data_IF_473627801682
#
_entry.id   IF_473627801682
#
_cell.length_a   1.000
_cell.length_b   1.000
_cell.length_c   1.000
_cell.angle_alpha   90.00
_cell.angle_beta   90.00
_cell.angle_gamma   90.00
#
_symmetry.space_group_name_H-M   'P 1'
#
loop_
_entity.id
_entity.type
_entity.pdbx_description
1 polymer ?
#
# COMPACT_ATOMS: atom_id res chain seq x y z
N UNK A 1 44.38 35.32 50.14
CA UNK A 1 44.41 34.37 50.19
C UNK A 1 43.19 33.00 49.40
N UNK A 2 43.81 32.60 48.33
CA UNK A 2 42.98 31.40 47.60
C UNK A 2 42.86 30.48 48.56
N UNK A 3 41.91 30.21 49.39
CA UNK A 3 41.79 29.12 49.55
C UNK A 3 41.75 27.62 49.04
N UNK A 4 42.69 26.85 49.62
CA UNK A 4 42.54 25.15 49.19
C UNK A 4 41.32 24.81 48.20
N UNK A 5 39.78 25.62 49.04
CA UNK A 5 38.41 25.53 48.53
C UNK A 5 38.11 25.71 47.15
N UNK A 6 38.74 27.02 46.78
CA UNK A 6 38.62 28.16 46.02
C UNK A 6 39.68 27.40 44.99
N UNK A 7 40.83 26.98 44.78
CA UNK A 7 41.50 26.16 44.05
C UNK A 7 40.90 24.76 43.40
N UNK A 8 40.54 23.74 44.44
CA UNK A 8 39.40 22.71 44.30
C UNK A 8 38.52 23.14 43.11
N UNK A 9 37.42 24.13 43.58
CA UNK A 9 36.59 24.37 42.90
C UNK A 9 36.95 24.87 41.55
N UNK A 10 37.95 25.39 41.02
CA UNK A 10 38.77 25.86 39.46
C UNK A 10 38.80 24.74 39.08
N UNK A 11 39.59 23.66 39.72
CA UNK A 11 40.02 22.38 39.02
C UNK A 11 38.84 21.44 38.83
N UNK A 12 37.29 21.58 39.62
CA UNK A 12 36.42 20.88 39.28
C UNK A 12 35.94 21.60 38.04
N UNK A 13 35.45 22.91 37.92
CA UNK A 13 34.98 23.82 36.59
C UNK A 13 35.59 23.28 35.94
N UNK A 14 36.97 22.99 35.52
CA UNK A 14 37.76 22.99 34.64
C UNK A 14 37.88 21.64 34.06
N UNK A 15 37.79 20.72 35.00
CA UNK A 15 37.26 19.18 34.74
C UNK A 15 35.48 19.30 33.90
N UNK A 16 34.95 19.73 35.03
CA UNK A 16 33.48 19.78 34.53
C UNK A 16 33.11 20.31 32.69
N UNK A 17 34.39 21.21 32.74
CA UNK A 17 34.14 21.87 31.21
C UNK A 17 34.54 20.82 29.71
N UNK A 18 35.18 20.04 30.33
CA UNK A 18 35.82 19.09 29.49
C UNK A 18 35.27 17.86 29.50
N UNK A 19 34.47 17.76 29.90
CA UNK A 19 32.96 16.43 29.98
C UNK A 19 31.57 17.08 29.03
N UNK A 20 31.70 16.46 27.72
CA UNK A 20 30.82 17.00 26.73
C UNK A 20 29.63 15.48 27.02
N UNK A 21 28.15 16.32 27.82
CA UNK A 21 27.26 15.18 27.81
C UNK A 21 26.69 15.11 26.14
N UNK A 22 25.96 15.90 25.75
CA UNK A 22 25.60 15.77 24.19
C UNK A 22 25.52 17.62 23.94
N UNK A 23 25.35 17.16 22.52
CA UNK A 23 26.16 18.64 21.75
C UNK A 23 24.67 17.94 20.20
N UNK A 24 24.89 19.35 19.38
CA UNK A 24 24.06 19.62 18.20
C UNK A 24 25.16 19.18 17.29
N UNK A 25 24.40 18.65 16.41
CA UNK A 25 25.61 19.00 14.83
C UNK A 25 24.70 18.37 13.40
N UNK A 26 25.39 18.98 12.77
CA UNK A 26 25.05 19.12 11.44
C UNK A 26 25.63 18.04 10.22
N UNK A 27 24.76 16.88 9.64
CA UNK A 27 25.39 15.82 8.70
C UNK A 27 25.87 16.34 7.73
N UNK A 28 27.06 16.26 7.41
CA UNK A 28 28.39 16.73 5.90
C UNK A 28 28.21 15.63 5.38
N UNK A 29 28.41 14.38 6.23
CA UNK A 29 28.11 13.41 4.70
C UNK A 29 27.47 11.77 5.36
N UNK A 30 27.17 11.04 4.61
CA UNK A 30 26.96 9.56 5.32
C UNK A 30 27.34 8.63 4.68
N UNK A 31 27.33 7.55 5.09
CA UNK A 31 28.27 6.48 4.99
C UNK A 31 26.89 5.18 5.23
N UNK A 32 25.61 5.00 4.28
CA UNK A 32 24.97 4.22 4.39
C UNK A 32 25.72 2.69 4.22
N UNK A 33 25.16 1.45 4.76
CA UNK A 33 25.61 0.01 4.05
C UNK A 33 24.84 -0.26 2.89
N UNK A 34 25.42 0.26 1.68
CA UNK A 34 25.39 0.21 0.74
C UNK A 34 25.07 -1.20 -0.17
N UNK A 35 25.90 -1.94 0.42
CA UNK A 35 25.92 -3.63 -0.46
C UNK A 35 26.89 -4.26 0.18
N UNK A 36 26.73 -5.80 -0.04
CA UNK A 36 27.80 -6.87 0.69
C UNK A 36 29.06 -7.10 1.18
N UNK A 37 29.71 -5.68 0.14
CA UNK A 37 31.02 -5.51 0.23
C UNK A 37 31.68 -4.12 0.17
N UNK A 38 30.66 -3.38 1.18
CA UNK A 38 30.77 -2.28 1.62
C UNK A 38 31.39 -2.47 3.37
N UNK A 39 32.44 -2.22 3.75
CA UNK A 39 32.35 -2.10 5.39
C UNK A 39 32.01 -0.64 6.20
N UNK A 40 31.15 -0.12 5.46
CA UNK A 40 30.86 1.15 6.26
C UNK A 40 29.53 0.76 7.47
N UNK A 41 29.47 1.07 8.45
CA UNK A 41 28.55 0.21 9.34
C UNK A 41 27.85 1.39 9.71
N UNK A 42 26.90 1.97 9.23
CA UNK A 42 25.73 2.76 9.20
C UNK A 42 26.16 4.14 9.97
N UNK A 43 26.91 5.21 9.48
CA UNK A 43 27.85 6.59 10.21
C UNK A 43 27.41 7.72 9.38
N UNK A 44 27.70 8.47 10.33
CA UNK A 44 27.79 9.76 9.61
C UNK A 44 28.89 10.92 9.87
N UNK A 45 29.34 11.93 8.75
CA UNK A 45 30.68 13.03 9.34
C UNK A 45 29.74 13.95 9.71
N UNK A 46 29.70 14.60 11.22
CA UNK A 46 28.55 15.28 11.58
C UNK A 46 29.80 16.49 11.89
N UNK A 47 29.57 17.64 12.06
CA UNK A 47 30.09 19.06 12.67
C UNK A 47 29.20 19.42 13.72
N UNK A 48 29.85 19.82 14.72
CA UNK A 48 29.28 20.20 15.54
C UNK A 48 29.15 21.60 15.85
N UNK A 49 27.72 22.37 15.87
CA UNK A 49 27.50 23.02 15.51
C UNK A 49 27.99 24.30 16.82
N UNK A 50 28.21 23.81 17.59
CA UNK A 50 28.37 25.20 18.46
C UNK A 50 30.32 25.14 18.34
N UNK A 51 31.06 24.22 18.63
CA UNK A 51 31.99 24.45 18.42
C UNK A 51 32.81 24.04 16.51
N UNK A 52 32.18 23.83 15.78
CA UNK A 52 32.35 23.79 14.29
C UNK A 52 33.43 22.59 14.39
N UNK A 53 33.32 22.09 15.20
CA UNK A 53 34.66 20.83 15.35
C UNK A 53 33.77 19.50 13.97
N UNK A 54 34.80 18.76 13.26
CA UNK A 54 34.08 17.87 12.24
C UNK A 54 34.53 16.02 12.79
N UNK A 55 33.57 15.53 13.26
CA UNK A 55 33.20 14.19 13.95
C UNK A 55 33.99 13.47 12.67
N UNK A 56 34.50 12.17 12.20
CA UNK A 56 34.46 11.76 11.04
C UNK A 56 33.69 10.24 11.63
N UNK A 57 33.08 9.62 10.81
CA UNK A 57 32.17 8.09 11.01
C UNK A 57 31.50 8.18 12.34
N UNK A 58 30.58 9.41 12.32
CA UNK A 58 30.23 8.71 14.19
C UNK A 58 29.00 7.92 13.67
N UNK A 59 28.92 6.73 14.84
CA UNK A 59 27.87 5.70 14.67
C UNK A 59 26.23 6.10 14.32
N UNK A 60 25.29 5.79 14.31
CA UNK A 60 23.75 6.05 14.70
C UNK A 60 23.33 5.05 15.11
N UNK A 61 22.85 5.24 16.38
CA UNK A 61 21.62 4.45 17.77
C UNK A 61 20.56 4.26 16.82
N UNK A 62 19.71 3.47 16.75
CA UNK A 62 18.91 2.88 16.01
C UNK A 62 17.77 2.39 17.14
N UNK A 63 16.73 2.49 16.94
CA UNK A 63 15.67 2.36 18.41
C UNK A 63 15.16 0.62 17.80
N UNK A 64 15.83 -0.23 16.98
CA UNK A 64 15.79 -1.79 17.02
C UNK A 64 16.73 -2.11 15.17
N UNK A 65 17.17 -3.24 15.95
CA UNK A 65 18.05 -3.95 14.79
C UNK A 65 17.40 -4.25 14.18
N UNK A 66 17.62 -4.28 12.75
CA UNK A 66 17.06 -4.56 11.78
C UNK A 66 16.57 -3.18 11.07
N UNK A 67 16.43 -2.14 11.34
CA UNK A 67 15.55 -1.01 10.70
C UNK A 67 16.52 -0.14 10.35
N UNK A 68 16.54 0.32 9.16
CA UNK A 68 17.45 1.13 8.24
C UNK A 68 16.39 2.76 7.91
N UNK A 69 17.18 3.70 8.59
CA UNK A 69 16.41 5.16 8.39
C UNK A 69 17.66 6.30 8.73
N UNK A 70 18.95 5.93 7.85
CA UNK A 70 20.14 7.09 8.05
C UNK A 70 19.64 8.51 7.79
N UNK A 71 20.67 9.44 8.20
CA UNK A 71 20.07 11.20 8.34
C UNK A 71 20.51 11.13 6.94
N UNK A 72 20.06 12.13 6.50
CA UNK A 72 20.13 12.89 5.03
C UNK A 72 21.07 14.06 5.27
N UNK A 73 22.29 14.39 4.70
CA UNK A 73 23.15 15.26 4.67
C UNK A 73 22.05 16.74 4.86
N UNK A 74 22.57 17.68 5.65
CA UNK A 74 22.22 18.61 6.67
C UNK A 74 21.29 18.49 7.43
N UNK A 75 20.77 17.35 7.55
CA UNK A 75 20.03 17.12 8.74
C UNK A 75 20.47 17.32 10.26
N UNK A 76 19.60 18.08 11.18
CA UNK A 76 20.31 18.64 12.41
C UNK A 76 19.87 16.97 13.55
N UNK A 77 21.31 16.81 14.10
CA UNK A 77 21.24 15.16 14.89
C UNK A 77 22.03 15.81 16.15
N UNK A 78 21.11 15.57 17.29
CA UNK A 78 21.64 14.82 18.76
C UNK A 78 22.82 13.87 18.83
N UNK A 79 23.89 14.32 19.45
CA UNK A 79 24.83 13.27 19.67
C UNK A 79 25.07 13.71 21.38
N UNK A 80 25.27 11.73 21.59
CA UNK A 80 25.45 11.69 22.77
C UNK A 80 27.25 11.44 22.73
N UNK A 81 28.23 11.79 23.79
CA UNK A 81 29.81 11.24 24.04
C UNK A 81 29.69 10.19 25.46
N UNK A 82 30.11 9.28 24.62
CA UNK A 82 30.32 7.51 25.32
C UNK A 82 32.07 8.19 26.73
N UNK A 83 31.23 8.19 28.30
CA UNK A 83 31.58 8.79 29.46
C UNK A 83 32.21 10.31 29.10
N UNK A 84 32.00 10.84 28.12
CA UNK A 84 32.16 12.26 28.04
C UNK A 84 33.02 12.76 26.87
N UNK A 85 33.81 11.77 26.54
CA UNK A 85 34.96 11.67 25.42
C UNK A 85 34.29 12.38 24.04
N UNK A 86 35.26 13.03 23.80
CA UNK A 86 34.78 13.92 22.09
C UNK A 86 34.72 12.80 21.17
N UNK A 87 35.84 12.28 21.24
CA UNK A 87 36.35 10.77 20.39
C UNK A 87 35.59 9.99 20.48
N UNK A 88 34.53 9.89 20.96
CA UNK A 88 33.40 8.64 21.05
C UNK A 88 32.27 9.32 20.76
N UNK A 89 31.48 9.94 20.11
CA UNK A 89 30.43 10.56 19.61
C UNK A 89 29.52 9.07 18.71
N UNK A 90 28.18 9.38 19.67
CA UNK A 90 27.07 8.47 19.13
C UNK A 90 25.50 9.59 19.02
N UNK A 91 25.68 9.26 17.41
CA UNK A 91 24.44 9.97 17.13
C UNK A 91 23.26 9.02 17.98
N UNK A 92 22.43 9.93 18.79
CA UNK A 92 20.85 9.37 19.24
C UNK A 92 19.57 9.97 18.92
N UNK A 93 19.32 11.08 18.06
CA UNK A 93 18.26 11.46 17.59
C UNK A 93 18.59 12.57 16.62
N UNK A 94 17.37 12.35 15.21
CA UNK A 94 17.39 13.94 14.92
C UNK A 94 16.25 14.65 15.49
N UNK A 95 16.20 16.06 14.58
CA UNK A 95 15.81 17.19 14.92
C UNK A 95 15.39 17.85 14.14
N UNK A 96 13.91 18.08 14.19
CA UNK A 96 13.66 19.51 13.03
C UNK A 96 13.96 20.70 13.35
N UNK A 97 14.23 21.58 11.99
CA UNK A 97 14.70 22.86 12.12
C UNK A 97 13.92 23.36 11.43
N UNK A 98 13.98 25.18 11.18
CA UNK A 98 13.51 25.89 10.15
C UNK A 98 13.16 25.32 8.61
N UNK A 99 14.14 24.90 8.46
CA UNK A 99 14.39 24.37 6.83
C UNK A 99 13.49 23.16 6.91
N UNK A 100 13.25 22.48 7.93
CA UNK A 100 13.37 21.06 7.66
C UNK A 100 11.92 20.50 9.06
N UNK A 101 11.00 21.09 8.70
CA UNK A 101 9.70 20.90 9.62
C UNK A 101 8.81 19.40 9.44
N UNK A 102 8.46 19.22 10.39
CA UNK A 102 7.28 18.08 10.38
C UNK A 102 6.72 18.06 9.21
N UNK A 103 6.39 16.94 9.08
CA UNK A 103 4.44 16.62 8.21
C UNK A 103 3.75 17.52 9.20
N UNK A 104 2.72 18.03 8.74
CA UNK A 104 1.39 18.49 9.55
C UNK A 104 0.31 17.30 10.16
N UNK A 105 0.74 17.36 11.14
CA UNK A 105 0.00 16.32 12.36
C UNK A 105 -0.38 17.13 13.66
N UNK A 106 -1.23 16.41 14.16
CA UNK A 106 -1.74 16.59 15.50
C UNK A 106 -1.58 15.52 16.49
N UNK A 107 -2.16 15.45 17.34
CA UNK A 107 -1.99 14.49 18.59
C UNK A 107 -2.23 13.27 18.31
N UNK A 108 -2.04 12.47 18.53
CA UNK A 108 -2.98 10.61 18.47
C UNK A 108 -2.83 10.18 16.89
N UNK A 109 -1.67 10.53 16.27
CA UNK A 109 -1.45 10.04 14.76
C UNK A 109 0.19 9.77 14.53
N UNK A 110 0.41 8.66 13.64
CA UNK A 110 1.98 8.81 13.32
C UNK A 110 1.96 8.68 11.53
N UNK A 111 2.97 9.88 11.30
CA UNK A 111 2.84 10.59 10.00
C UNK A 111 4.17 9.97 8.89
N UNK A 112 4.49 9.31 8.15
CA UNK A 112 5.75 9.10 7.49
C UNK A 112 5.58 9.84 5.98
N UNK A 113 6.43 10.52 5.64
CA UNK A 113 6.37 11.01 4.40
C UNK A 113 8.07 11.61 4.15
N UNK A 114 8.51 10.50 2.66
CA UNK A 114 9.32 10.44 1.93
C UNK A 114 9.27 10.77 1.22
N UNK A 115 10.40 11.99 0.18
CA UNK A 115 11.22 12.72 1.02
C UNK A 115 10.68 13.75 1.60
N UNK A 116 10.90 14.76 2.41
CA UNK A 116 10.31 15.19 3.52
C UNK A 116 10.45 16.65 2.85
N UNK A 117 11.15 17.11 2.01
CA UNK A 117 11.29 18.08 1.15
C UNK A 117 10.22 18.46 -0.12
N UNK A 118 10.28 17.56 -0.51
CA UNK A 118 9.44 17.09 -1.65
C UNK A 118 8.00 17.89 -1.65
N UNK A 119 7.58 17.92 -2.89
CA UNK A 119 6.07 18.27 -3.25
C UNK A 119 5.34 17.17 -2.76
N UNK A 120 3.99 17.15 -2.89
CA UNK A 120 3.08 16.59 -2.30
C UNK A 120 2.69 15.29 -3.54
N UNK A 121 3.43 15.80 -5.39
CA UNK A 121 2.94 14.79 -5.61
C UNK A 121 4.00 14.29 -6.36
N UNK A 122 5.07 14.13 -5.60
CA UNK A 122 6.58 13.46 -5.36
C UNK A 122 6.78 12.33 -4.21
N UNK A 123 6.42 12.94 -3.12
CA UNK A 123 6.13 11.92 -1.96
C UNK A 123 5.60 10.78 -1.89
N UNK A 124 6.28 9.69 -1.20
CA UNK A 124 5.33 8.64 -0.37
C UNK A 124 4.63 8.94 1.00
N UNK A 125 3.43 9.16 1.25
CA UNK A 125 3.30 9.19 2.48
C UNK A 125 2.59 8.03 3.02
N UNK A 126 2.63 8.21 4.61
CA UNK A 126 2.02 6.70 5.08
C UNK A 126 0.92 7.39 6.88
N UNK A 127 0.26 7.06 7.24
CA UNK A 127 -0.07 7.65 8.26
C UNK A 127 -1.00 6.43 8.66
N UNK A 128 -0.89 6.51 10.27
CA UNK A 128 -1.86 5.83 11.32
C UNK A 128 -2.15 7.52 11.84
N UNK A 129 -3.62 7.25 12.17
CA UNK A 129 -4.67 7.82 12.98
C UNK A 129 -5.55 7.13 13.63
N UNK A 130 -5.68 8.12 14.81
CA UNK A 130 -7.06 7.87 15.80
C UNK A 130 -8.19 8.99 16.31
N UNK A 131 -8.36 9.45 15.57
CA UNK A 131 -9.23 10.91 15.84
C UNK A 131 -10.61 10.88 16.24
N UNK A 132 -10.88 10.15 17.47
CA UNK A 132 -12.79 10.28 17.68
C UNK A 132 -13.66 10.74 17.42
N UNK A 133 -13.44 12.10 16.71
CA UNK A 133 -14.21 13.78 16.40
C UNK A 133 -14.09 12.98 15.03
N UNK A 134 -13.21 12.52 14.27
CA UNK A 134 -13.12 12.48 12.98
C UNK A 134 -14.17 11.81 11.97
N UNK A 135 -14.00 11.64 10.48
CA UNK A 135 -14.62 10.70 9.71
C UNK A 135 -13.49 10.42 8.67
N UNK A 136 -12.93 9.42 8.83
CA UNK A 136 -13.68 8.15 9.78
C UNK A 136 -12.60 8.63 10.94
N UNK A 137 -12.59 8.19 11.91
CA UNK A 137 -12.46 8.43 13.60
C UNK A 137 -10.97 7.17 13.47
N UNK A 138 -11.10 6.33 12.81
CA UNK A 138 -9.78 5.83 12.42
C UNK A 138 -9.48 5.20 11.25
N UNK A 139 -8.25 5.27 11.02
CA UNK A 139 -7.32 5.22 9.24
C UNK A 139 -6.12 4.96 9.47
N UNK A 140 -5.78 4.05 8.71
CA UNK A 140 -4.37 3.85 8.00
C UNK A 140 -4.41 4.33 6.59
N UNK A 141 -3.61 4.99 6.25
CA UNK A 141 -3.43 5.31 4.49
C UNK A 141 -1.76 5.12 4.36
N UNK A 142 -1.91 4.79 3.06
CA UNK A 142 -0.80 4.75 2.45
C UNK A 142 -0.95 5.42 1.12
N UNK A 143 -0.26 6.84 0.56
CA UNK A 143 -0.33 6.98 -0.74
C UNK A 143 0.92 7.58 -1.42
N UNK A 144 0.66 7.09 -3.13
CA UNK A 144 1.98 7.43 -3.38
C UNK A 144 0.99 8.37 -5.26
N UNK A 145 1.32 9.26 -4.80
CA UNK A 145 0.27 10.42 -5.56
C UNK A 145 1.35 10.33 -7.13
N UNK A 146 0.72 10.56 -8.18
CA UNK A 146 -0.89 11.22 -8.26
C UNK A 146 -1.88 9.88 -8.24
N UNK A 147 -1.38 8.59 -7.89
CA UNK A 147 -2.66 7.49 -8.42
C UNK A 147 -3.04 6.43 -8.13
N UNK A 148 -2.11 6.45 -6.75
CA UNK A 148 -1.74 5.12 -6.04
C UNK A 148 -2.48 5.38 -4.50
N UNK A 149 -3.28 5.26 -3.81
CA UNK A 149 -3.80 5.20 -2.47
C UNK A 149 -4.00 3.97 -1.96
N UNK A 150 -3.64 3.36 -0.79
CA UNK A 150 -4.49 2.18 0.09
C UNK A 150 -5.19 2.96 1.50
N UNK A 151 -6.05 2.60 1.66
CA UNK A 151 -7.03 3.33 2.67
C UNK A 151 -7.71 2.21 3.52
N UNK A 152 -7.70 1.74 4.76
CA UNK A 152 -8.23 1.39 5.66
C UNK A 152 -9.09 1.91 6.86
N UNK A 153 -10.17 1.64 6.97
CA UNK A 153 -11.04 2.69 8.32
C UNK A 153 -11.92 1.73 9.30
N UNK A 154 -12.72 1.76 9.76
CA UNK A 154 -13.28 1.02 10.65
C UNK A 154 -14.14 0.31 9.66
N UNK A 155 -14.61 0.26 8.95
CA UNK A 155 -15.55 -0.76 8.28
C UNK A 155 -15.17 -0.55 6.60
N UNK A 156 -14.10 -0.41 6.05
CA UNK A 156 -13.48 -0.43 4.87
C UNK A 156 -12.10 -0.35 4.58
N UNK A 157 -11.83 -1.05 3.68
CA UNK A 157 -10.79 -1.68 3.14
C UNK A 157 -10.80 -0.99 1.42
N UNK A 158 -9.61 0.27 0.87
CA UNK A 158 -9.99 0.54 -0.27
C UNK A 158 -8.49 0.55 -0.73
N UNK A 159 -8.18 0.04 -2.12
CA UNK A 159 -6.74 0.57 -2.63
C UNK A 159 -7.51 0.80 -3.99
N UNK A 160 -6.76 2.00 -4.65
CA UNK A 160 -7.25 2.70 -5.48
C UNK A 160 -5.75 2.76 -6.61
N UNK A 161 -6.43 2.66 -8.25
CA UNK A 161 -4.74 2.91 -8.79
C UNK A 161 -5.80 3.85 -10.17
N UNK A 162 -5.62 5.41 -10.35
CA UNK A 162 -5.70 6.22 -10.81
C UNK A 162 -7.26 5.91 -10.79
N UNK A 163 -8.36 5.15 -11.92
CA UNK A 163 -9.95 5.15 -12.46
C UNK A 163 -10.16 3.71 -12.22
N UNK A 164 -9.09 2.85 -11.46
CA UNK A 164 -9.11 1.76 -11.03
C UNK A 164 -9.10 1.30 -9.60
N UNK A 165 -10.24 0.74 -8.51
CA UNK A 165 -10.22 0.55 -7.25
C UNK A 165 -10.54 -0.90 -6.90
N UNK A 166 -10.21 -1.27 -5.50
CA UNK A 166 -10.52 -2.74 -4.81
C UNK A 166 -11.43 -2.65 -3.57
N UNK A 167 -12.48 -2.52 -3.37
CA UNK A 167 -13.08 -2.25 -2.10
C UNK A 167 -13.89 -3.73 -1.53
N UNK A 168 -13.20 -3.72 0.06
CA UNK A 168 -13.90 -4.70 0.94
C UNK A 168 -14.46 -3.50 1.57
N UNK A 169 -16.04 -3.51 2.04
CA UNK A 169 -16.83 -2.96 2.39
C UNK A 169 -17.98 -3.58 4.03
N UNK A 170 -17.46 -3.23 4.85
CA UNK A 170 -18.02 -3.80 5.75
C UNK A 170 -19.05 -3.03 6.80
N UNK A 171 -20.20 -2.54 6.03
CA UNK A 171 -20.87 -1.10 7.49
C UNK A 171 -21.21 -1.61 8.39
N UNK A 172 -21.33 -3.22 8.80
CA UNK A 172 -22.05 -3.44 10.05
C UNK A 172 -21.51 -5.05 10.28
N UNK A 173 -22.44 -5.58 11.12
CA UNK A 173 -22.60 -7.44 11.43
C UNK A 173 -22.16 -7.82 9.97
N UNK A 174 -23.44 -7.33 9.07
CA UNK A 174 -23.99 -8.08 7.64
C UNK A 174 -23.63 -7.05 7.22
N UNK A 175 -24.02 -7.47 5.59
CA UNK A 175 -24.64 -6.39 4.27
C UNK A 175 -22.91 -6.65 4.02
N UNK A 176 -21.88 -7.34 3.75
CA UNK A 176 -20.59 -6.73 3.54
C UNK A 176 -20.25 -7.20 2.20
N UNK A 177 -19.59 -6.36 1.41
CA UNK A 177 -19.61 -6.48 -0.05
C UNK A 177 -17.98 -6.40 -0.32
N UNK A 178 -17.33 -7.06 -1.76
CA UNK A 178 -16.33 -6.52 -2.35
C UNK A 178 -16.67 -6.27 -3.60
N UNK A 179 -15.86 -5.34 -4.03
CA UNK A 179 -16.18 -4.77 -5.30
C UNK A 179 -14.84 -4.61 -5.51
N UNK A 180 -14.67 -4.46 -7.43
CA UNK A 180 -13.53 -3.95 -8.23
C UNK A 180 -13.90 -3.73 -9.10
N UNK A 181 -13.65 -2.49 -10.03
CA UNK A 181 -13.50 -1.91 -10.63
C UNK A 181 -12.62 -1.34 -11.63
N UNK A 182 -12.91 -0.96 -12.97
CA UNK A 182 -11.93 -0.44 -13.69
C UNK A 182 -12.66 -0.07 -15.05
N UNK A 183 -13.05 1.70 -14.51
CA UNK A 183 -13.61 2.54 -15.29
C UNK A 183 -14.92 2.27 -15.56
N UNK A 184 -15.43 1.76 -16.41
CA UNK A 184 -16.57 1.13 -16.09
C UNK A 184 -17.12 -0.37 -16.21
N UNK A 185 -16.01 -1.49 -15.77
CA UNK A 185 -15.99 -2.54 -15.92
C UNK A 185 -15.99 -2.93 -14.19
N UNK A 186 -16.82 -3.95 -13.64
CA UNK A 186 -17.51 -4.13 -12.30
C UNK A 186 -17.58 -5.74 -12.02
N UNK A 187 -17.01 -5.76 -10.69
CA UNK A 187 -17.06 -7.06 -10.10
C UNK A 187 -17.68 -6.72 -8.56
N UNK A 188 -18.93 -7.34 -8.56
CA UNK A 188 -19.35 -7.22 -7.25
C UNK A 188 -19.39 -8.61 -6.49
N UNK A 189 -19.37 -8.90 -5.44
CA UNK A 189 -19.39 -9.94 -4.43
C UNK A 189 -19.91 -9.41 -3.72
N UNK A 190 -21.26 -9.70 -2.74
CA UNK A 190 -22.28 -9.50 -1.59
C UNK A 190 -21.78 -10.58 -0.10
N UNK A 191 -21.87 -10.34 0.60
CA UNK A 191 -21.90 -11.32 1.85
C UNK A 191 -23.26 -12.47 1.34
N UNK A 192 -24.03 -12.65 1.12
CA UNK A 192 -24.99 -13.03 0.92
C UNK A 192 -25.15 -14.03 -0.43
N UNK A 193 -23.98 -13.81 -0.80
CA UNK A 193 -23.28 -14.79 -2.22
C UNK A 193 -23.64 -14.95 -3.36
N UNK A 194 -24.24 -13.29 -3.67
CA UNK A 194 -24.47 -13.05 -5.06
C UNK A 194 -23.20 -12.31 -5.65
N UNK A 195 -22.90 -12.53 -7.05
CA UNK A 195 -21.72 -12.64 -7.68
C UNK A 195 -22.34 -11.50 -9.25
N UNK A 196 -22.09 -10.57 -9.22
CA UNK A 196 -22.38 -9.86 -10.36
C UNK A 196 -21.01 -9.31 -11.19
N UNK A 197 -21.00 -9.44 -12.63
CA UNK A 197 -19.93 -8.80 -13.21
C UNK A 197 -21.00 -8.42 -14.72
N UNK A 198 -20.01 -7.01 -14.08
CA UNK A 198 -20.66 -6.16 -15.53
C UNK A 198 -19.61 -5.35 -16.39
N UNK A 199 -19.70 -5.35 -17.82
CA UNK A 199 -19.07 -4.53 -18.45
C UNK A 199 -19.76 -4.26 -19.82
N UNK A 200 -19.34 -2.24 -19.83
CA UNK A 200 -19.83 -1.72 -20.72
C UNK A 200 -19.28 -1.88 -22.28
N UNK A 201 -18.47 -3.08 -22.00
CA UNK A 201 -18.28 -2.93 -23.74
C UNK A 201 -18.06 -4.41 -23.91
N UNK A 202 -16.86 -5.24 -24.74
CA UNK A 202 -16.97 -6.59 -24.58
C UNK A 202 -16.18 -7.73 -23.18
N UNK A 203 -16.83 -8.47 -23.71
CA UNK A 203 -16.55 -9.56 -22.32
C UNK A 203 -16.42 -10.98 -23.18
N UNK A 204 -15.10 -11.30 -22.55
CA UNK A 204 -14.30 -12.54 -22.65
C UNK A 204 -13.92 -13.67 -22.20
N UNK A 205 -14.45 -14.62 -22.12
CA UNK A 205 -14.19 -15.81 -20.94
C UNK A 205 -13.75 -17.08 -22.11
N UNK A 206 -12.23 -17.38 -21.20
CA UNK A 206 -11.65 -18.28 -22.00
C UNK A 206 -10.87 -19.05 -21.47
N UNK A 207 -10.84 -20.52 -21.62
CA UNK A 207 -10.57 -21.56 -21.14
C UNK A 207 -9.84 -22.10 -21.89
N UNK A 208 -7.77 -22.59 -21.20
CA UNK A 208 -7.27 -23.76 -22.74
C UNK A 208 -7.71 -24.60 -22.18
N UNK A 209 -8.62 -25.04 -21.09
CA UNK A 209 -9.08 -26.93 -20.64
C UNK A 209 -10.70 -26.32 -20.65
N UNK A 210 -11.07 -27.14 -20.02
CA UNK A 210 -12.70 -26.99 -19.49
C UNK A 210 -13.42 -26.04 -18.90
N UNK A 211 -14.29 -25.31 -19.21
CA UNK A 211 -15.41 -24.52 -18.90
C UNK A 211 -16.70 -24.82 -18.81
N UNK A 212 -17.19 -25.15 -17.27
CA UNK A 212 -18.01 -25.74 -16.80
C UNK A 212 -19.25 -24.61 -16.21
N UNK A 213 -20.01 -24.41 -16.86
CA UNK A 213 -20.99 -23.76 -16.13
C UNK A 213 -22.27 -24.39 -15.61
N UNK A 214 -22.78 -24.51 -13.90
CA UNK A 214 -23.80 -25.35 -13.57
C UNK A 214 -24.59 -24.30 -12.52
N UNK A 215 -26.12 -24.55 -12.64
CA UNK A 215 -26.74 -23.62 -11.96
C UNK A 215 -28.38 -24.06 -11.86
N UNK A 216 -29.06 -23.69 -11.06
CA UNK A 216 -30.43 -24.16 -10.65
C UNK A 216 -30.92 -23.65 -12.38
N UNK A 217 -30.99 -22.69 -12.56
CA UNK A 217 -31.48 -21.98 -13.91
C UNK A 217 -30.41 -21.17 -14.85
N UNK A 218 -29.88 -21.55 -15.58
CA UNK A 218 -29.35 -20.62 -16.75
C UNK A 218 -30.07 -20.42 -17.94
N UNK A 219 -30.05 -18.86 -18.04
CA UNK A 219 -30.31 -17.79 -19.14
C UNK A 219 -29.25 -17.38 -20.05
N UNK A 220 -29.02 -18.22 -21.03
CA UNK A 220 -28.75 -16.57 -22.18
C UNK A 220 -29.13 -16.34 -23.02
N UNK A 221 -29.08 -15.25 -23.12
CA UNK A 221 -29.79 -13.93 -24.11
C UNK A 221 -29.09 -12.81 -24.85
N UNK A 222 -29.10 -13.34 -26.32
CA UNK A 222 -28.11 -12.36 -27.04
C UNK A 222 -29.43 -11.18 -28.01
N UNK A 223 -29.25 -10.19 -28.32
CA UNK A 223 -29.95 -9.32 -28.57
C UNK A 223 -30.11 -8.72 -30.19
N UNK A 224 -29.07 -9.25 -30.64
CA UNK A 224 -29.05 -10.06 -32.04
C UNK A 224 -28.57 -11.26 -32.31
N UNK A 225 -27.53 -11.84 -31.84
CA UNK A 225 -26.63 -12.76 -32.19
C UNK A 225 -26.66 -13.81 -31.01
N UNK A 226 -26.48 -15.43 -30.98
CA UNK A 226 -26.19 -16.31 -29.99
C UNK A 226 -25.63 -17.13 -31.25
N UNK A 227 -24.44 -17.28 -31.35
CA UNK A 227 -23.40 -18.58 -31.91
C UNK A 227 -23.10 -19.51 -31.07
N UNK A 228 -23.66 -21.01 -31.22
CA UNK A 228 -22.84 -21.64 -30.86
C UNK A 228 -22.24 -22.83 -30.94
N UNK A 229 -20.95 -23.15 -31.25
CA UNK A 229 -20.08 -23.79 -32.25
C UNK A 229 -19.13 -24.60 -30.87
N UNK A 230 -19.16 -26.22 -32.09
CA UNK A 230 -18.44 -27.13 -31.35
C UNK A 230 -17.70 -27.41 -32.64
N UNK A 231 -16.18 -28.02 -32.09
CA UNK A 231 -15.32 -28.65 -33.46
C UNK A 231 -15.55 -30.21 -33.63
N UNK A 232 -16.77 -30.46 -32.35
CA UNK A 232 -16.44 -31.85 -32.69
C UNK A 232 -18.04 -32.94 -32.57
N UNK A 233 -18.62 -32.35 -30.81
CA UNK A 233 -20.09 -32.61 -30.96
C UNK A 233 -20.53 -31.10 -30.00
N UNK A 234 -22.02 -31.10 -30.23
CA UNK A 234 -22.64 -30.53 -29.40
C UNK A 234 -23.94 -31.22 -28.71
N UNK A 235 -24.23 -30.92 -27.65
CA UNK A 235 -25.14 -31.81 -27.28
C UNK A 235 -26.30 -31.00 -26.56
N UNK A 236 -27.37 -30.80 -27.10
CA UNK A 236 -28.45 -30.07 -25.95
C UNK A 236 -29.61 -32.06 -25.46
N UNK A 237 -29.25 -31.78 -24.05
CA UNK A 237 -30.30 -32.83 -23.33
C UNK A 237 -31.52 -32.11 -22.51
N UNK A 238 -32.80 -32.43 -22.30
CA UNK A 238 -33.87 -32.36 -21.27
C UNK A 238 -34.27 -33.15 -21.08
N UNK A 239 -34.74 -33.56 -19.46
CA UNK A 239 -35.21 -34.96 -19.10
C UNK A 239 -36.41 -34.60 -19.43
N UNK A 240 -37.17 -33.64 -19.63
CA UNK A 240 -38.65 -33.58 -19.61
C UNK A 240 -39.04 -32.96 -21.16
N UNK A 241 -38.31 -31.71 -21.54
CA UNK A 241 -38.51 -31.48 -23.31
C UNK A 241 -37.80 -30.60 -23.36
N UNK A 242 -37.17 -30.59 -24.45
CA UNK A 242 -36.82 -29.30 -25.18
C UNK A 242 -37.26 -28.54 -26.59
N UNK A 243 -37.48 -27.14 -26.37
CA UNK A 243 -37.93 -26.61 -27.56
C UNK A 243 -36.87 -25.31 -28.43
N UNK A 244 -37.42 -25.47 -29.86
CA UNK A 244 -36.51 -24.99 -30.50
C UNK A 244 -37.14 -24.55 -31.22
N UNK A 245 -37.62 -22.80 -30.77
CA UNK A 245 -38.32 -21.91 -31.78
C UNK A 245 -37.30 -21.25 -32.26
N UNK A 246 -37.74 -21.54 -33.96
CA UNK A 246 -36.92 -20.25 -34.88
C UNK A 246 -37.48 -19.13 -35.61
N UNK A 247 -38.89 -18.89 -34.83
CA UNK A 247 -39.84 -17.72 -35.31
C UNK A 247 -40.13 -17.74 -36.42
N UNK A 248 -39.50 -17.03 -37.72
CA UNK A 248 -39.50 -16.84 -38.99
C UNK A 248 -39.66 -18.23 -39.51
N UNK A 249 -38.40 -18.78 -39.38
CA UNK A 249 -37.65 -19.80 -40.24
C UNK A 249 -36.83 -20.85 -39.18
N UNK A 250 -36.37 -22.18 -39.30
CA UNK A 250 -35.89 -23.17 -38.52
C UNK A 250 -35.26 -24.10 -39.30
N UNK A 251 -33.60 -24.00 -39.21
CA UNK A 251 -33.09 -25.00 -40.42
C UNK A 251 -32.19 -25.79 -39.57
N UNK A 252 -32.17 -27.36 -39.94
CA UNK A 252 -31.73 -28.39 -39.88
C UNK A 252 -31.15 -29.09 -40.96
N UNK A 253 -29.39 -28.45 -40.96
CA UNK A 253 -28.72 -29.35 -41.91
C UNK A 253 -28.05 -30.60 -41.36
N UNK A 254 -26.97 -31.32 -41.88
CA UNK A 254 -26.69 -32.55 -41.49
C UNK A 254 -26.35 -33.16 -42.86
N UNK A 255 -25.09 -34.36 -42.99
CA UNK A 255 -25.39 -35.80 -43.95
C UNK A 255 -26.17 -36.21 -43.90
N UNK A 256 -26.47 -36.54 -42.50
CA UNK A 256 -27.89 -37.25 -42.28
C UNK A 256 -28.87 -36.48 -40.98
N UNK A 257 -29.98 -36.43 -40.83
CA UNK A 257 -30.96 -36.04 -39.88
C UNK A 257 -31.49 -37.05 -39.54
N UNK A 258 -31.48 -37.30 -38.50
CA UNK A 258 -32.64 -38.47 -37.64
C UNK A 258 -33.81 -37.46 -36.91
N UNK A 259 -34.76 -37.85 -36.76
CA UNK A 259 -35.56 -38.13 -36.03
C UNK A 259 -36.00 -39.20 -35.65
N UNK A 260 -36.48 -39.39 -33.84
CA UNK A 260 -36.62 -40.54 -33.47
C UNK A 260 -37.92 -40.38 -32.38
N UNK A 261 -39.09 -40.90 -32.52
CA UNK A 261 -40.57 -40.67 -32.07
C UNK A 261 -41.61 -40.42 -32.91
N UNK A 262 -42.51 -39.84 -32.07
CA UNK A 262 -43.73 -39.45 -32.44
C UNK A 262 -43.35 -37.95 -33.09
N UNK A 263 -43.64 -37.81 -34.61
CA UNK A 263 -43.01 -37.08 -35.46
C UNK A 263 -44.75 -35.76 -35.97
N UNK A 264 -44.67 -34.95 -35.38
CA UNK A 264 -46.39 -34.00 -36.14
C UNK A 264 -45.65 -33.00 -36.64
N UNK A 265 -46.39 -32.76 -38.09
CA UNK A 265 -45.96 -31.43 -38.94
C UNK A 265 -47.33 -30.70 -38.92
N UNK A 266 -47.68 -29.90 -38.58
CA UNK A 266 -48.80 -28.85 -38.91
C UNK A 266 -48.35 -27.61 -39.55
N UNK A 267 -49.20 -26.88 -40.12
CA UNK A 267 -48.77 -25.37 -40.80
C UNK A 267 -49.21 -24.89 -39.24
N UNK A 268 -48.09 -23.61 -39.17
CA UNK A 268 -47.85 -22.69 -38.48
C UNK A 268 -49.46 -21.76 -38.98
#
# INVERSE_FOLDING_TARGET
MSTIVSTIQEIIRQELRRVRVADLGIVEEVYPHAGSGDDDNYGCDVRLKNSGLLLKRVPLAIGHIGTAAIPNKGDLVLLAFDKGDVNQPIIIGRLYNEKQRPPINTTDEVIFRLPLAEADDKTIMGAIRNHPSASPPREIIFEMPPKITVRVTDGTVRATAGKTEMKLDQPGGSGGTVTVFAGSTKITMNQDGDVTVEANANMSLKANGDLSIEATNIKIEGKQNTDIKAGMQASLKASMGATVDGGLSGTLKGATVAINGITSFSPA
#
